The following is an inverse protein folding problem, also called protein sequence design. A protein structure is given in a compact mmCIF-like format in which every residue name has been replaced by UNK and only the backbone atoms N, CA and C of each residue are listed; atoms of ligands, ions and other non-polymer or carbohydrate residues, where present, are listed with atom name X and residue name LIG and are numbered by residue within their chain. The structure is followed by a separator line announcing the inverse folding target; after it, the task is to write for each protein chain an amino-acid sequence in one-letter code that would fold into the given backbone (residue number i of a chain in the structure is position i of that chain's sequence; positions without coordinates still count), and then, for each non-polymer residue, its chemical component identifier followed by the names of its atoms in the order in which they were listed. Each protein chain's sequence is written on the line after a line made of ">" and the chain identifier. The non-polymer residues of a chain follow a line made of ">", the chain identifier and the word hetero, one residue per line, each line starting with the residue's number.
data_IF_279996440604
#
_entry.id   IF_279996440604
#
_cell.length_a   1.000
_cell.length_b   1.000
_cell.length_c   1.000
_cell.angle_alpha   90.00
_cell.angle_beta   90.00
_cell.angle_gamma   90.00
#
_symmetry.space_group_name_H-M   'P 1'
#
loop_
_entity.id
_entity.type
_entity.pdbx_description
1 polymer ?
#
# COMPACT_ATOMS: atom_id res chain seq x y z
N UNK A 1 70.94 53.93 2.64
CA UNK A 1 69.62 54.98 2.15
C UNK A 1 68.90 54.11 1.69
N UNK A 2 67.72 53.43 1.39
CA UNK A 2 66.79 52.28 0.93
C UNK A 2 67.48 51.46 0.76
N UNK A 3 66.91 50.26 1.09
CA UNK A 3 65.60 49.06 2.02
C UNK A 3 65.52 48.39 0.46
N UNK A 4 65.22 47.18 0.88
CA UNK A 4 64.74 45.85 0.00
C UNK A 4 63.45 46.08 -0.44
N UNK A 5 63.38 45.11 -1.54
CA UNK A 5 61.89 44.90 -1.58
C UNK A 5 61.67 43.73 -2.01
N UNK A 6 61.63 42.40 -1.47
CA UNK A 6 60.92 40.97 -1.21
C UNK A 6 60.12 41.23 -2.71
N UNK A 7 60.00 39.94 -3.72
CA UNK A 7 59.36 39.71 -4.43
C UNK A 7 58.63 38.65 -4.01
N UNK A 8 57.45 38.83 -3.56
CA UNK A 8 56.37 37.59 -3.37
C UNK A 8 55.87 37.49 -4.35
N UNK A 9 56.07 36.28 -4.94
CA UNK A 9 55.19 35.45 -5.84
C UNK A 9 54.16 34.44 -5.48
N UNK A 10 52.98 35.53 -4.26
CA UNK A 10 52.06 34.95 -4.26
C UNK A 10 51.41 34.29 -5.54
N UNK A 11 51.18 33.05 -5.69
CA UNK A 11 50.47 32.00 -7.02
C UNK A 11 49.07 32.08 -6.33
N UNK A 12 48.66 33.38 -8.08
CA UNK A 12 47.43 33.50 -7.27
C UNK A 12 46.82 32.04 -8.00
N UNK A 13 46.36 31.35 -7.39
CA UNK A 13 45.34 30.28 -7.34
C UNK A 13 44.23 30.55 -7.40
N UNK A 14 43.73 30.24 -9.23
CA UNK A 14 42.57 30.79 -9.37
C UNK A 14 41.05 30.28 -8.40
N UNK A 15 40.79 31.39 -7.71
CA UNK A 15 39.69 31.17 -6.97
C UNK A 15 38.77 30.13 -7.59
N UNK A 16 38.78 29.14 -8.26
CA UNK A 16 37.15 28.23 -9.04
C UNK A 16 35.77 29.22 -8.55
N UNK A 17 35.78 30.05 -9.38
CA UNK A 17 34.61 30.58 -9.31
C UNK A 17 33.66 29.62 -9.95
N UNK A 18 32.30 29.39 -9.11
CA UNK A 18 31.35 28.68 -9.33
C UNK A 18 30.63 29.52 -10.88
N UNK A 19 30.54 28.59 -11.75
CA UNK A 19 30.01 29.36 -13.17
C UNK A 19 28.54 28.85 -12.89
N UNK A 20 27.89 29.62 -13.73
CA UNK A 20 26.52 29.84 -14.10
C UNK A 20 26.01 28.32 -14.56
N UNK A 21 26.71 27.98 -15.72
CA UNK A 21 26.54 26.65 -16.24
C UNK A 21 26.60 25.57 -14.57
N UNK A 22 27.74 25.73 -14.07
CA UNK A 22 27.86 24.66 -12.86
C UNK A 22 26.92 24.64 -11.93
N UNK A 23 25.98 26.17 -11.40
CA UNK A 23 25.00 25.63 -11.14
C UNK A 23 23.48 25.63 -11.47
N UNK A 24 23.20 25.95 -12.98
CA UNK A 24 22.37 25.16 -13.59
C UNK A 24 22.18 23.58 -13.42
N UNK A 25 23.36 22.74 -13.48
CA UNK A 25 23.56 21.17 -13.66
C UNK A 25 23.17 20.85 -12.09
N UNK A 26 24.10 21.19 -11.29
CA UNK A 26 23.59 21.19 -9.93
C UNK A 26 22.01 21.46 -9.82
N UNK A 27 21.54 21.98 -9.86
CA UNK A 27 20.05 21.98 -9.69
C UNK A 27 19.42 21.28 -10.85
N UNK A 28 19.63 21.41 -12.38
CA UNK A 28 19.12 20.07 -12.82
C UNK A 28 18.84 18.75 -12.06
N UNK A 29 20.13 18.53 -11.77
CA UNK A 29 20.28 17.18 -11.11
C UNK A 29 19.85 16.99 -9.69
N UNK A 30 19.40 17.48 -8.67
CA UNK A 30 18.75 17.94 -7.41
C UNK A 30 17.09 18.05 -7.99
N UNK A 31 17.29 18.35 -9.46
CA UNK A 31 15.62 18.70 -9.68
C UNK A 31 15.38 17.15 -10.31
N UNK A 32 16.28 16.37 -10.86
CA UNK A 32 15.72 15.11 -11.22
C UNK A 32 15.54 13.98 -10.03
N UNK A 33 16.63 14.20 -9.39
CA UNK A 33 16.70 13.55 -7.90
C UNK A 33 15.42 13.35 -7.49
N UNK A 34 14.83 14.93 -7.12
CA UNK A 34 13.56 15.16 -6.37
C UNK A 34 12.72 14.29 -7.29
N UNK A 35 12.47 14.54 -8.06
CA UNK A 35 11.70 14.03 -9.09
C UNK A 35 11.43 12.13 -9.09
N UNK A 36 12.60 11.38 -9.28
CA UNK A 36 12.88 10.16 -8.77
C UNK A 36 12.54 10.07 -7.48
N UNK A 37 12.33 10.57 -6.31
CA UNK A 37 12.52 9.78 -5.25
C UNK A 37 10.92 9.79 -5.02
N UNK A 38 9.97 11.03 -5.28
CA UNK A 38 8.89 10.93 -5.33
C UNK A 38 7.65 9.43 -6.42
N UNK A 39 8.69 9.10 -7.12
CA UNK A 39 8.18 8.25 -7.91
C UNK A 39 8.67 6.89 -6.77
N UNK A 40 9.33 7.04 -6.69
CA UNK A 40 9.83 5.58 -6.01
C UNK A 40 8.68 5.12 -4.46
N UNK A 41 8.44 6.42 -3.85
CA UNK A 41 7.80 6.32 -2.67
C UNK A 41 6.44 6.14 -3.41
N UNK A 42 5.80 6.24 -4.40
CA UNK A 42 4.81 6.38 -4.97
C UNK A 42 4.65 4.32 -5.04
N UNK A 43 5.56 4.43 -5.99
CA UNK A 43 5.36 2.52 -6.70
C UNK A 43 6.03 2.06 -5.12
N UNK A 44 6.44 2.06 -4.02
CA UNK A 44 6.49 1.18 -2.41
C UNK A 44 5.12 1.23 -2.07
N UNK A 45 4.46 2.20 -2.30
CA UNK A 45 3.04 2.20 -1.36
C UNK A 45 2.24 1.69 -1.99
N UNK A 46 1.89 1.46 -3.67
CA UNK A 46 1.30 0.63 -4.37
C UNK A 46 1.57 -0.83 -4.44
N UNK A 47 2.57 -0.80 -4.39
CA UNK A 47 3.55 -2.59 -4.08
C UNK A 47 2.84 -3.04 -2.74
N UNK A 48 3.11 -2.07 -1.79
CA UNK A 48 2.68 -2.14 -0.26
C UNK A 48 0.85 -2.87 -0.37
N UNK A 49 0.24 -2.12 -1.21
CA UNK A 49 -1.14 -2.28 -0.98
C UNK A 49 -1.55 -3.62 -1.64
N UNK A 50 -0.88 -3.72 -2.75
CA UNK A 50 -1.01 -5.16 -3.53
C UNK A 50 -0.81 -6.19 -2.56
N UNK A 51 0.57 -6.45 -1.95
CA UNK A 51 0.78 -6.85 -0.92
C UNK A 51 -0.41 -7.57 0.18
N UNK A 52 -0.78 -6.51 0.70
CA UNK A 52 -2.05 -6.56 1.74
C UNK A 52 -3.50 -7.03 1.32
N UNK A 53 -3.94 -6.77 -0.46
CA UNK A 53 -4.73 -7.01 -1.31
C UNK A 53 -4.53 -8.86 -1.12
N UNK A 54 -3.70 -9.23 -1.26
CA UNK A 54 -3.35 -10.36 -2.01
C UNK A 54 -3.34 -11.24 -0.31
N UNK A 55 -2.89 -10.54 0.54
CA UNK A 55 -2.90 -11.26 2.10
C UNK A 55 -4.24 -11.65 2.05
N UNK A 56 -5.08 -10.36 2.05
CA UNK A 56 -6.33 -9.92 2.61
C UNK A 56 -7.37 -11.68 2.07
N UNK A 57 -7.10 -11.45 0.18
CA UNK A 57 -7.66 -12.86 0.22
C UNK A 57 -7.03 -13.94 0.22
N UNK A 58 -5.77 -14.24 0.74
CA UNK A 58 -5.97 -15.82 1.34
C UNK A 58 -6.09 -16.12 2.65
N UNK A 59 -6.16 -14.58 3.25
CA UNK A 59 -7.30 -14.75 4.59
C UNK A 59 -8.60 -15.22 4.49
N UNK A 60 -9.45 -14.23 3.44
CA UNK A 60 -10.97 -14.82 3.26
C UNK A 60 -11.23 -16.03 3.22
N UNK A 61 -10.01 -16.89 1.68
CA UNK A 61 -10.56 -18.14 1.55
C UNK A 61 -9.80 -19.15 2.59
N UNK A 62 -9.04 -18.50 3.38
CA UNK A 62 -8.85 -19.28 4.89
C UNK A 62 -9.68 -19.45 5.50
N UNK A 63 -10.73 -18.02 5.41
CA UNK A 63 -11.82 -18.27 6.47
C UNK A 63 -12.77 -19.32 6.08
N UNK A 64 -13.20 -19.28 4.90
CA UNK A 64 -14.17 -19.76 3.92
C UNK A 64 -13.77 -21.69 4.17
N UNK A 65 -12.58 -22.05 4.10
CA UNK A 65 -12.02 -23.48 4.21
C UNK A 65 -12.62 -23.75 5.76
N UNK A 66 -11.69 -22.69 6.70
CA UNK A 66 -12.42 -22.74 8.20
C UNK A 66 -13.75 -23.24 8.16
N UNK A 67 -14.54 -22.47 7.92
CA UNK A 67 -15.90 -22.63 8.42
C UNK A 67 -16.30 -23.88 7.32
N UNK A 68 -16.12 -24.64 6.16
CA UNK A 68 -15.95 -25.99 5.74
C UNK A 68 -15.63 -26.55 6.35
N UNK A 69 -14.54 -26.65 7.21
CA UNK A 69 -14.06 -27.27 7.68
C UNK A 69 -14.73 -28.34 9.24
N UNK A 70 -15.01 -27.16 9.92
CA UNK A 70 -16.00 -26.86 10.96
C UNK A 70 -17.32 -26.73 10.85
N UNK A 71 -18.06 -26.88 10.28
CA UNK A 71 -19.22 -26.85 9.83
C UNK A 71 -20.13 -25.80 10.50
N UNK A 72 -19.57 -24.66 11.16
CA UNK A 72 -19.28 -23.65 11.59
C UNK A 72 -19.90 -22.31 10.78
N UNK A 73 -20.68 -20.93 11.09
CA UNK A 73 -20.38 -19.93 10.56
C UNK A 73 -19.34 -19.16 10.96
N UNK A 74 -19.15 -18.88 9.87
CA UNK A 74 -17.82 -18.02 10.12
C UNK A 74 -17.90 -16.15 9.28
N UNK A 75 -18.15 -15.12 10.12
CA UNK A 75 -17.47 -13.71 9.68
C UNK A 75 -16.58 -13.12 9.37
N UNK A 76 -16.45 -12.09 8.43
CA UNK A 76 -14.91 -11.49 8.45
C UNK A 76 -15.70 -9.76 8.76
N UNK A 77 -15.26 -9.42 9.70
CA UNK A 77 -15.73 -8.03 9.65
C UNK A 77 -14.49 -6.93 10.18
N UNK A 78 -14.75 -5.69 9.64
CA UNK A 78 -13.79 -4.77 10.01
C UNK A 78 -14.01 -3.74 11.54
N UNK A 79 -13.07 -3.60 12.10
CA UNK A 79 -12.89 -2.72 13.62
C UNK A 79 -11.84 -1.72 13.48
N UNK A 80 -12.35 -1.08 14.53
CA UNK A 80 -11.28 0.34 14.74
C UNK A 80 -9.66 0.02 14.87
N UNK A 81 -9.43 -1.23 14.91
CA UNK A 81 -7.57 -1.48 14.72
C UNK A 81 -7.63 -2.47 13.73
N UNK A 82 -8.28 -2.90 12.51
CA UNK A 82 -8.28 -4.13 11.66
C UNK A 82 -9.28 -4.72 11.41
N UNK A 83 -9.21 -5.69 11.44
CA UNK A 83 -10.76 -6.90 10.59
C UNK A 83 -10.43 -8.02 11.94
N UNK A 84 -11.63 -8.87 12.02
CA UNK A 84 -11.23 -9.98 12.76
C UNK A 84 -12.25 -11.27 12.11
N UNK A 85 -12.00 -12.21 12.51
CA UNK A 85 -12.88 -13.49 11.96
C UNK A 85 -13.92 -14.18 13.21
N UNK A 86 -14.80 -13.85 13.21
CA UNK A 86 -16.10 -13.85 14.29
C UNK A 86 -16.35 -15.90 13.61
N UNK A 87 -16.19 -16.60 15.06
CA UNK A 87 -17.10 -18.14 14.78
C UNK A 87 -15.82 -19.51 14.43
N UNK A 88 -14.31 -18.84 14.71
CA UNK A 88 -13.65 -19.49 14.74
C UNK A 88 -12.31 -19.73 16.13
N UNK A 89 -11.60 -21.06 15.77
CA UNK A 89 -11.08 -20.89 17.15
C UNK A 89 -10.22 -19.50 17.32
N UNK A 90 -9.78 -19.02 18.53
CA UNK A 90 -8.83 -18.28 18.79
C UNK A 90 -7.43 -18.27 18.52
N UNK A 91 -7.05 -17.67 17.60
CA UNK A 91 -5.54 -17.79 17.04
C UNK A 91 -5.74 -18.97 16.06
N UNK A 92 -6.84 -18.93 15.29
CA UNK A 92 -7.01 -19.58 13.84
C UNK A 92 -6.38 -19.27 12.97
N UNK A 93 -6.78 -17.55 12.73
CA UNK A 93 -6.55 -16.95 11.79
C UNK A 93 -6.02 -15.68 12.18
N UNK A 94 -5.00 -15.50 11.16
CA UNK A 94 -4.05 -13.83 11.41
C UNK A 94 -5.05 -12.91 11.88
N UNK A 95 -5.51 -11.96 12.53
CA UNK A 95 -5.62 -10.79 12.42
C UNK A 95 -5.47 -9.36 12.19
N UNK A 96 -5.85 -8.59 11.97
CA UNK A 96 -5.32 -6.89 11.52
C UNK A 96 -4.68 -6.92 10.20
N UNK A 97 -4.03 -5.21 9.95
CA UNK A 97 -3.28 -4.89 8.71
C UNK A 97 -2.07 -5.68 8.93
N UNK A 98 -1.41 -5.52 8.30
CA UNK A 98 0.57 -5.12 8.25
C UNK A 98 0.75 -4.35 7.92
N UNK A 99 0.04 -3.40 6.84
CA UNK A 99 0.11 -1.50 6.32
C UNK A 99 -0.80 -1.38 7.18
N UNK A 100 -0.24 0.03 8.14
CA UNK A 100 -0.64 0.78 8.41
C UNK A 100 -1.64 1.77 7.63
N UNK A 101 -2.45 2.45 8.11
CA UNK A 101 -3.23 3.37 7.38
C UNK A 101 -4.76 2.71 6.39
N UNK A 102 -4.56 1.42 6.26
CA UNK A 102 -5.59 0.66 5.63
C UNK A 102 -6.90 0.94 5.96
N UNK A 103 -7.96 0.72 5.46
CA UNK A 103 -9.31 0.44 5.73
C UNK A 103 -10.11 -0.09 4.60
N UNK A 104 -10.73 -1.05 5.20
CA UNK A 104 -11.69 -1.64 4.48
C UNK A 104 -13.39 -1.56 4.55
N UNK A 105 -13.91 -1.72 3.36
CA UNK A 105 -15.55 -1.85 3.55
C UNK A 105 -15.69 -2.90 2.99
N UNK A 106 -16.67 -3.85 3.83
CA UNK A 106 -17.47 -4.95 2.77
C UNK A 106 -18.58 -4.53 1.94
N UNK A 107 -18.80 -4.87 1.15
CA UNK A 107 -19.98 -4.49 0.09
C UNK A 107 -20.56 -5.93 -0.24
N UNK A 108 -22.09 -6.00 -0.45
CA UNK A 108 -23.12 -7.01 -0.96
C UNK A 108 -22.27 -6.91 -2.11
N UNK A 109 -23.18 -7.94 -3.56
CA UNK A 109 -23.48 -8.20 -4.58
C UNK A 109 -23.56 -6.88 -5.58
N UNK A 110 -24.31 -6.17 -4.98
CA UNK A 110 -25.12 -4.58 -5.64
C UNK A 110 -24.04 -3.52 -5.03
N UNK A 111 -22.89 -3.63 -4.30
CA UNK A 111 -21.80 -2.49 -4.26
C UNK A 111 -22.38 -1.66 -2.98
N UNK A 112 -23.01 -2.50 -1.75
CA UNK A 112 -23.50 -1.65 -0.74
C UNK A 112 -23.08 -1.60 0.83
N UNK A 113 -22.72 -1.26 1.12
CA UNK A 113 -21.94 -1.61 2.67
C UNK A 113 -22.69 -2.51 3.49
N UNK A 114 -21.87 -3.35 3.94
CA UNK A 114 -22.04 -4.87 4.95
C UNK A 114 -21.84 -4.48 6.23
N UNK A 115 -21.65 -4.75 7.46
CA UNK A 115 -21.07 -4.84 8.42
C UNK A 115 -19.91 -5.83 8.82
N UNK A 116 -20.36 -7.22 7.57
CA UNK A 116 -19.65 -8.71 7.55
C UNK A 116 -20.00 -8.80 6.21
N UNK A 117 -18.81 -10.07 5.83
CA UNK A 117 -18.65 -10.93 5.17
C UNK A 117 -19.11 -12.45 5.70
N UNK A 118 -20.21 -12.68 5.07
CA UNK A 118 -20.80 -14.35 5.62
C UNK A 118 -19.65 -15.42 4.72
N UNK A 119 -18.97 -16.47 5.35
CA UNK A 119 -17.54 -17.25 4.32
C UNK A 119 -17.95 -18.31 4.47
N UNK A 120 -19.04 -18.82 4.72
CA UNK A 120 -19.30 -20.23 4.99
C UNK A 120 -20.56 -20.56 5.88
N UNK A 121 -20.40 -21.88 6.22
CA UNK A 121 -20.40 -23.42 5.96
C UNK A 121 -20.66 -23.67 4.28
N UNK A 122 -21.41 -23.03 4.12
CA UNK A 122 -21.72 -23.45 2.53
C UNK A 122 -20.83 -23.03 1.39
N UNK A 123 -20.64 -24.22 0.79
CA UNK A 123 -19.87 -24.44 -0.22
C UNK A 123 -20.53 -23.07 -1.32
N UNK A 124 -21.56 -22.61 -1.72
CA UNK A 124 -21.78 -21.34 -2.64
C UNK A 124 -22.37 -20.53 -1.51
N UNK A 125 -21.26 -19.24 -1.73
CA UNK A 125 -22.20 -18.26 -1.04
C UNK A 125 -22.76 -17.37 -2.51
N UNK A 126 -23.31 -15.88 -1.90
CA UNK A 126 -23.43 -14.98 -2.19
C UNK A 126 -22.50 -14.53 -3.28
N UNK A 127 -22.37 -13.59 -4.02
CA UNK A 127 -22.00 -12.58 -4.74
C UNK A 127 -20.70 -11.56 -3.30
N UNK A 128 -19.71 -11.33 -3.49
CA UNK A 128 -19.63 -10.58 -2.36
C UNK A 128 -18.33 -9.39 -2.27
N UNK A 129 -17.56 -8.70 -1.97
CA UNK A 129 -16.44 -7.61 -2.41
C UNK A 129 -16.22 -7.02 -1.00
N UNK A 130 -15.31 -6.74 -1.08
CA UNK A 130 -14.52 -5.63 -0.31
C UNK A 130 -13.25 -4.85 -0.58
N UNK A 131 -14.01 -3.68 -0.50
CA UNK A 131 -12.91 -2.37 -1.14
C UNK A 131 -11.88 -2.24 0.18
N UNK A 132 -10.60 -1.98 -0.26
CA UNK A 132 -9.81 -2.07 0.41
C UNK A 132 -9.27 -0.60 -0.05
N UNK A 133 -8.86 0.76 1.27
CA UNK A 133 -8.30 1.83 0.76
C UNK A 133 -7.05 1.96 1.49
N UNK A 134 -6.25 2.44 0.89
CA UNK A 134 -4.72 2.91 1.65
C UNK A 134 -5.11 4.53 2.11
N UNK A 135 -4.70 5.17 2.96
CA UNK A 135 -4.82 6.39 3.71
C UNK A 135 -3.41 7.05 3.45
N UNK A 136 -3.24 8.15 2.15
CA UNK A 136 -1.60 8.71 2.16
C UNK A 136 -2.02 9.30 0.91
N UNK A 137 -1.05 10.51 0.15
CA UNK A 137 -1.12 10.90 -0.98
C UNK A 137 -0.41 10.19 -1.82
N UNK A 138 -0.72 9.38 -3.05
CA UNK A 138 -2.35 9.54 -3.24
C UNK A 138 -2.64 8.56 -2.71
N UNK A 139 -3.98 8.84 -2.19
CA UNK A 139 -4.75 7.65 -1.88
C UNK A 139 -5.28 6.45 -2.74
N UNK A 140 -5.41 5.36 -2.45
CA UNK A 140 -5.12 4.16 -3.18
C UNK A 140 -6.44 3.25 -3.22
N UNK A 141 -6.83 2.95 -3.98
CA UNK A 141 -8.52 1.62 -3.89
C UNK A 141 -7.87 0.42 -4.96
N UNK A 142 -8.59 -0.41 -3.89
CA UNK A 142 -8.57 -1.88 -4.68
C UNK A 142 -9.56 -2.43 -4.45
N UNK A 143 -10.30 -3.40 -4.90
CA UNK A 143 -11.94 -4.28 -4.53
C UNK A 143 -11.29 -5.41 -4.78
N UNK A 144 -11.51 -6.46 -3.88
CA UNK A 144 -11.33 -8.01 -3.44
C UNK A 144 -12.99 -8.34 -4.29
N UNK A 145 -13.56 -9.48 -4.81
CA UNK A 145 -14.57 -9.56 -5.03
C UNK A 145 -14.48 -11.49 -5.37
N UNK A 146 -15.92 -12.09 -4.74
CA UNK A 146 -16.38 -13.42 -5.68
C UNK A 146 -17.36 -13.39 -5.81
N UNK A 147 -17.83 -14.25 -6.85
CA UNK A 147 -19.45 -14.50 -7.34
C UNK A 147 -19.30 -15.48 -6.57
N UNK A 148 -18.98 -15.67 -5.38
CA UNK A 148 -19.46 -16.92 -4.10
C UNK A 148 -18.95 -18.46 -5.11
N UNK A 149 -18.63 -18.88 -6.18
CA UNK A 149 -18.09 -19.67 -6.99
C UNK A 149 -16.65 -20.14 -6.95
N UNK A 150 -16.15 -18.73 -7.26
CA UNK A 150 -14.64 -18.64 -7.28
C UNK A 150 -14.32 -18.19 -6.11
N UNK A 151 -12.44 -18.60 -5.85
CA UNK A 151 -11.78 -17.66 -4.65
C UNK A 151 -12.09 -16.47 -5.34
N UNK A 152 -11.98 -14.95 -4.06
CA UNK A 152 -11.87 -13.58 -4.11
C UNK A 152 -10.92 -13.74 -4.64
N UNK A 153 -10.51 -12.42 -5.62
CA UNK A 153 -9.80 -12.08 -6.46
C UNK A 153 -9.54 -10.68 -6.52
N UNK A 154 -8.38 -10.21 -6.77
CA UNK A 154 -8.15 -8.36 -6.52
C UNK A 154 -8.79 -8.40 -7.79
N UNK A 155 -9.95 -7.29 -8.16
CA UNK A 155 -10.40 -6.91 -9.43
C UNK A 155 -10.11 -5.30 -9.58
N UNK A 156 -10.18 -4.68 -10.93
CA UNK A 156 -9.91 -3.23 -10.97
C UNK A 156 -11.67 -2.69 -10.61
N UNK A 157 -11.62 -1.51 -9.55
CA UNK A 157 -12.56 -1.14 -9.01
C UNK A 157 -13.22 -0.28 -10.41
N UNK A 158 -13.06 -0.83 -11.50
CA UNK A 158 -13.76 0.32 -12.37
C UNK A 158 -14.33 -0.88 -13.31
N UNK A 159 -14.33 -1.90 -13.19
CA UNK A 159 -14.80 -2.93 -14.13
C UNK A 159 -16.03 -3.39 -13.46
N UNK A 160 -16.95 -3.36 -14.58
CA UNK A 160 -18.56 -3.86 -14.38
C UNK A 160 -18.59 -4.99 -13.47
#
# INVERSE_FOLDING_TARGET
>A
MRTSAAGNSHLHRPAAGFTLIELLVVVAIIAFATAGVGFALRDTARASLDREAERLVALLEAGRAQARASGASVRWRVTAQGFVFDGVPPGALPQGWQMAGVSAQPLDEAGRPVTALLLGPEPIIGAQQVLIRSEGPPAQVLRLATDGLRPFAVVDPGAP
#
